data_IF_175982672765
#
_entry.id   IF_175982672765
#
_cell.length_a   1.000
_cell.length_b   1.000
_cell.length_c   1.000
_cell.angle_alpha   90.00
_cell.angle_beta   90.00
_cell.angle_gamma   90.00
#
_symmetry.space_group_name_H-M   'P 1'
#
loop_
_entity.id
_entity.type
_entity.pdbx_description
1 polymer ?
#
# COMPACT_ATOMS: atom_id res chain seq x y z
N UNK A 1 5.56 -13.24 1.98
CA UNK A 1 6.20 -12.73 0.54
C UNK A 1 6.65 -11.10 0.88
N UNK A 2 7.92 -11.30 0.37
CA UNK A 2 8.91 -9.74 0.55
C UNK A 2 8.08 -8.94 0.03
N UNK A 3 8.40 -7.84 0.48
CA UNK A 3 8.00 -6.46 -0.23
C UNK A 3 9.10 -5.79 -1.24
N UNK A 4 8.91 -5.14 -2.17
CA UNK A 4 9.88 -4.22 -3.14
C UNK A 4 8.85 -2.80 -3.33
N UNK A 5 9.85 -2.18 -3.88
CA UNK A 5 9.51 -0.37 -4.23
C UNK A 5 9.68 -0.87 -5.66
N UNK A 6 8.19 -0.11 -5.92
CA UNK A 6 8.43 0.36 -7.92
C UNK A 6 8.52 1.80 -7.26
N UNK A 7 8.56 2.83 -8.31
CA UNK A 7 8.62 4.15 -8.90
C UNK A 7 8.23 4.25 -9.74
N UNK A 8 7.65 5.39 -10.25
CA UNK A 8 6.95 5.62 -11.48
C UNK A 8 7.16 7.09 -11.28
N UNK A 9 6.74 8.17 -12.36
CA UNK A 9 6.12 9.24 -12.32
C UNK A 9 5.41 9.84 -11.40
N UNK A 10 4.44 9.11 -11.31
CA UNK A 10 3.68 9.93 -9.63
C UNK A 10 4.03 8.97 -8.71
N UNK A 11 4.45 8.14 -8.47
CA UNK A 11 4.84 7.56 -7.27
C UNK A 11 6.39 6.72 -6.92
N UNK A 12 6.66 6.59 -5.58
CA UNK A 12 7.06 5.59 -4.82
C UNK A 12 5.73 4.46 -4.37
N UNK A 13 6.26 3.69 -4.43
CA UNK A 13 5.24 2.19 -4.09
C UNK A 13 5.97 1.30 -2.99
N UNK A 14 5.36 0.95 -2.04
CA UNK A 14 5.67 -0.26 -1.69
C UNK A 14 4.84 -1.49 -1.92
N UNK A 15 5.56 -2.42 -2.92
CA UNK A 15 5.04 -3.23 -3.09
C UNK A 15 4.44 -4.57 -2.51
N UNK A 16 3.66 -5.46 -2.53
CA UNK A 16 3.58 -6.87 -1.91
C UNK A 16 2.63 -7.35 -2.61
N UNK A 17 3.41 -8.28 -3.34
CA UNK A 17 2.57 -9.39 -4.79
C UNK A 17 2.33 -8.34 -5.81
N UNK A 18 1.71 -7.96 -6.67
CA UNK A 18 1.42 -7.58 -7.39
C UNK A 18 0.34 -6.29 -7.40
N UNK A 19 0.55 -5.61 -5.56
CA UNK A 19 -0.07 -4.56 -5.66
C UNK A 19 0.26 -3.92 -5.02
N UNK A 20 0.05 -2.53 -4.31
CA UNK A 20 0.99 -1.46 -3.37
C UNK A 20 0.27 -1.49 -2.22
N UNK A 21 1.04 -1.57 -0.98
CA UNK A 21 0.41 -1.52 0.61
C UNK A 21 0.45 -0.49 0.96
N UNK A 22 1.93 0.86 0.44
CA UNK A 22 1.78 2.05 1.23
C UNK A 22 2.34 3.07 -0.11
N UNK A 23 2.10 4.13 -0.36
CA UNK A 23 2.52 5.04 -1.43
C UNK A 23 3.06 6.09 -0.88
N UNK A 24 4.19 7.26 -1.66
CA UNK A 24 4.62 7.98 -1.44
C UNK A 24 4.56 9.18 -2.35
N UNK A 25 3.49 10.17 -2.77
CA UNK A 25 3.30 10.33 -3.58
C UNK A 25 4.42 11.76 -3.71
N UNK A 26 4.72 12.30 -5.26
CA UNK A 26 5.72 13.07 -6.26
C UNK A 26 4.62 14.61 -6.42
N UNK A 27 5.37 15.45 -6.06
CA UNK A 27 5.02 16.76 -6.03
C UNK A 27 5.98 17.77 -6.73
N UNK A 28 5.13 18.62 -7.85
CA UNK A 28 6.30 19.49 -8.80
C UNK A 28 6.94 20.00 -7.90
N UNK A 29 8.24 19.95 -8.16
CA UNK A 29 9.03 20.52 -7.46
C UNK A 29 8.83 22.55 -7.48
N UNK A 30 9.15 23.57 -7.11
CA UNK A 30 8.82 25.02 -6.77
C UNK A 30 9.58 25.82 -7.96
N UNK A 31 10.95 25.01 -7.79
CA UNK A 31 12.18 25.99 -8.48
C UNK A 31 12.89 25.25 -9.96
N UNK A 32 12.36 23.99 -10.10
CA UNK A 32 12.64 23.35 -11.16
C UNK A 32 11.56 22.28 -11.71
N UNK A 33 11.05 22.74 -12.68
CA UNK A 33 9.71 21.90 -13.42
C UNK A 33 10.02 20.66 -14.03
N UNK A 34 11.64 19.90 -13.74
CA UNK A 34 11.88 18.82 -14.45
C UNK A 34 12.18 17.55 -12.58
N UNK A 35 12.18 18.34 -11.60
CA UNK A 35 12.64 18.07 -10.38
C UNK A 35 11.06 17.57 -9.85
N UNK A 36 10.54 16.42 -9.28
CA UNK A 36 9.54 15.83 -8.42
C UNK A 36 10.39 16.13 -6.57
N UNK A 37 9.81 16.64 -5.88
CA UNK A 37 9.78 16.67 -4.17
C UNK A 37 8.87 15.22 -3.69
N UNK A 38 9.12 14.31 -2.80
CA UNK A 38 8.61 13.30 -2.35
C UNK A 38 8.60 13.27 -0.75
N UNK A 39 7.46 13.31 0.01
CA UNK A 39 8.09 13.24 1.54
C UNK A 39 8.39 11.64 2.36
N UNK A 40 9.94 11.56 2.06
CA UNK A 40 10.60 10.39 2.77
C UNK A 40 10.27 9.70 3.64
N UNK A 41 9.38 10.43 4.70
CA UNK A 41 9.36 10.09 6.30
C UNK A 41 8.42 8.44 6.07
N UNK A 42 8.20 7.98 5.67
CA UNK A 42 7.67 6.55 5.35
C UNK A 42 8.64 5.60 5.08
N UNK A 43 9.92 6.45 4.38
CA UNK A 43 10.71 5.16 3.89
C UNK A 43 11.33 4.47 4.90
N UNK A 44 11.29 5.25 5.97
CA UNK A 44 12.42 4.81 7.23
C UNK A 44 11.31 3.88 8.20
N UNK A 45 9.97 3.76 7.99
CA UNK A 45 9.25 2.53 8.72
C UNK A 45 9.13 1.43 7.77
N UNK A 46 9.08 1.66 6.13
CA UNK A 46 9.28 1.07 5.33
C UNK A 46 10.39 -0.57 5.57
N UNK A 47 12.01 0.37 5.76
CA UNK A 47 12.80 -0.23 6.34
C UNK A 47 12.92 -1.06 7.43
N UNK A 48 12.31 -0.64 8.27
CA UNK A 48 12.45 -1.42 9.74
C UNK A 48 10.62 -2.53 9.59
N UNK A 49 10.39 -3.32 8.58
CA UNK A 49 9.33 -3.78 8.60
C UNK A 49 10.29 -5.22 8.50
N UNK A 50 9.37 -6.80 8.90
CA UNK A 50 10.04 -7.82 9.28
C UNK A 50 10.01 -7.92 7.56
N UNK A 51 9.31 -7.58 6.56
CA UNK A 51 9.14 -8.08 4.95
C UNK A 51 9.65 -7.14 4.26
N UNK A 52 10.51 -6.21 4.95
CA UNK A 52 11.41 -5.40 4.30
C UNK A 52 11.94 -4.92 2.92
N UNK A 53 11.45 -4.10 1.87
CA UNK A 53 11.81 -4.25 0.64
C UNK A 53 13.77 -4.42 0.33
N UNK A 54 13.92 -5.43 -0.71
CA UNK A 54 15.30 -5.28 -0.51
C UNK A 54 15.62 -5.42 -2.43
N UNK A 55 14.18 -4.63 -3.29
CA UNK A 55 14.93 -4.83 -4.62
C UNK A 55 13.60 -3.51 -4.70
N UNK A 56 14.20 -2.46 -5.83
CA UNK A 56 13.71 -1.72 -6.34
C UNK A 56 13.62 -1.51 -7.68
N UNK A 57 12.40 -1.57 -8.45
CA UNK A 57 11.64 -1.28 -9.78
C UNK A 57 11.80 0.28 -9.87
N UNK A 58 12.78 0.31 -10.94
CA UNK A 58 12.24 2.32 -11.88
C UNK A 58 11.59 1.72 -12.91
N UNK A 59 10.79 3.20 -12.88
CA UNK A 59 10.02 2.59 -14.46
C UNK A 59 9.52 4.49 -14.39
N UNK A 60 10.52 5.26 -15.13
CA UNK A 60 10.02 6.48 -15.54
C UNK A 60 9.60 6.55 -16.93
N UNK A 61 8.58 7.49 -17.30
CA UNK A 61 8.47 7.78 -18.70
C UNK A 61 7.95 6.39 -19.53
N UNK A 62 7.29 5.50 -18.68
CA UNK A 62 7.19 4.19 -19.58
C UNK A 62 5.66 4.28 -20.27
N UNK A 63 4.54 5.27 -19.89
CA UNK A 63 3.35 5.33 -20.22
C UNK A 63 2.49 4.09 -19.78
N UNK A 64 3.37 3.20 -18.38
CA UNK A 64 2.85 2.05 -18.42
C UNK A 64 1.51 2.24 -17.41
N UNK A 65 0.39 1.58 -17.17
CA UNK A 65 -0.42 2.27 -15.35
C UNK A 65 -0.19 2.37 -14.30
N UNK A 66 -0.59 2.89 -13.66
CA UNK A 66 0.10 2.69 -12.34
C UNK A 66 -0.24 1.83 -11.80
N UNK A 67 0.83 1.37 -10.28
CA UNK A 67 -0.17 0.28 -9.58
C UNK A 67 -1.26 0.15 -8.65
N UNK A 68 -1.89 -0.68 -9.01
CA UNK A 68 -3.08 -1.06 -7.67
C UNK A 68 -3.08 -1.46 -6.56
N UNK A 69 -3.91 -0.43 -5.40
CA UNK A 69 -4.01 -0.54 -4.17
C UNK A 69 -4.32 -2.45 -4.02
N UNK A 70 -3.89 -2.87 -3.07
CA UNK A 70 -3.86 -3.78 -1.87
C UNK A 70 -5.75 -3.68 -1.83
N UNK A 71 -6.51 -4.96 -1.86
CA UNK A 71 -7.32 -5.27 -1.96
C UNK A 71 -7.85 -5.27 -0.87
N UNK A 72 -9.04 -4.66 -0.51
CA UNK A 72 -9.76 -5.00 1.64
C UNK A 72 -9.60 -6.16 1.70
N UNK A 73 -9.61 -6.90 2.67
CA UNK A 73 -9.89 -7.84 3.33
C UNK A 73 -11.39 -8.36 3.24
N UNK A 74 -11.67 -9.72 2.97
CA UNK A 74 -12.97 -9.73 3.09
C UNK A 74 -13.31 -9.70 4.06
N UNK A 75 -15.06 -8.88 4.54
CA UNK A 75 -15.70 -9.08 5.65
C UNK A 75 -15.52 -9.84 6.03
N UNK A 76 -14.92 -9.81 7.48
CA UNK A 76 -15.24 -11.25 8.31
C UNK A 76 -16.63 -11.35 8.46
N UNK A 77 -17.06 -13.06 8.33
CA UNK A 77 -18.16 -13.31 8.93
C UNK A 77 -18.73 -13.27 10.14
N UNK A 78 -19.22 -12.25 10.61
CA UNK A 78 -19.56 -12.27 12.26
C UNK A 78 -20.41 -13.39 12.79
N UNK A 79 -20.31 -13.95 13.52
CA UNK A 79 -21.15 -15.22 13.68
C UNK A 79 -22.42 -15.11 14.65
N UNK A 80 -23.01 -15.03 14.21
CA UNK A 80 -24.36 -15.11 14.75
C UNK A 80 -24.08 -14.88 16.22
N UNK A 81 -24.10 -13.38 17.06
CA UNK A 81 -24.32 -13.80 19.05
C UNK A 81 -25.12 -14.50 19.09
N UNK A 82 -25.04 -15.56 19.83
CA UNK A 82 -25.45 -16.74 20.28
C UNK A 82 -26.66 -15.74 21.88
N UNK A 83 -27.60 -14.67 21.60
CA UNK A 83 -28.33 -14.73 22.41
C UNK A 83 -29.32 -15.77 22.78
N UNK A 84 -28.99 -16.69 23.13
CA UNK A 84 -29.88 -17.92 23.95
C UNK A 84 -30.74 -16.50 25.74
N UNK A 85 -31.91 -16.64 24.57
CA UNK A 85 -33.18 -16.74 26.06
C UNK A 85 -33.71 -18.13 25.28
N UNK A 86 -33.54 -18.89 25.77
CA UNK A 86 -34.62 -19.92 25.57
C UNK A 86 -36.27 -19.22 25.88
N UNK A 87 -37.45 -19.42 25.59
CA UNK A 87 -38.56 -18.84 25.92
C UNK A 87 -38.60 -20.05 26.96
N UNK A 88 -38.86 -19.82 28.21
CA UNK A 88 -39.90 -20.76 29.62
C UNK A 88 -41.13 -20.86 28.90
N UNK A 89 -41.06 -21.96 28.44
CA UNK A 89 -42.76 -22.69 27.82
C UNK A 89 -43.50 -23.12 28.94
N UNK A 90 -45.23 -22.81 28.93
CA UNK A 90 -45.93 -23.36 30.50
C UNK A 90 -45.93 -24.67 30.35
#
# INVERSE_FOLDING_TARGET
>A
MSTWIKETDIAIYLMKGGYWISRITKYPSKTNPQEKVVNISSLKTWFTREDYPRAMTVSIGTGEPEPQPMPPPPPRCTAPTPNGKWPHQP
#
